data_IF_540596384593
#
_entry.id   IF_540596384593
#
_cell.length_a   1.000
_cell.length_b   1.000
_cell.length_c   1.000
_cell.angle_alpha   90.00
_cell.angle_beta   90.00
_cell.angle_gamma   90.00
#
_symmetry.space_group_name_H-M   'P 1'
#
loop_
_entity.id
_entity.type
_entity.pdbx_description
1 polymer ?
#
# COMPACT_ATOMS: atom_id res chain seq x y z
N UNK A 1 -63.68 -31.72 15.84
CA UNK A 1 -64.44 -32.04 14.36
C UNK A 1 -64.48 -30.85 13.76
N UNK A 2 -64.38 -30.81 12.61
CA UNK A 2 -63.91 -29.73 11.72
C UNK A 2 -63.09 -29.12 11.55
N UNK A 3 -62.31 -29.14 10.19
CA UNK A 3 -61.38 -29.12 9.29
C UNK A 3 -61.98 -27.93 8.53
N UNK A 4 -61.07 -26.87 7.61
CA UNK A 4 -61.27 -26.60 7.01
C UNK A 4 -59.98 -25.44 6.55
N UNK A 5 -59.12 -24.95 5.46
CA UNK A 5 -59.19 -25.77 4.12
C UNK A 5 -58.01 -25.05 3.26
N UNK A 6 -56.72 -25.37 2.98
CA UNK A 6 -55.41 -24.90 2.12
C UNK A 6 -56.10 -24.50 1.01
N UNK A 7 -55.64 -22.89 0.32
CA UNK A 7 -55.50 -22.66 -1.22
C UNK A 7 -53.62 -21.72 -0.87
N UNK A 8 -53.14 -22.72 -1.53
CA UNK A 8 -51.66 -22.06 -1.65
C UNK A 8 -51.93 -21.57 -3.75
N UNK A 9 -51.47 -20.43 -4.07
CA UNK A 9 -51.28 -19.67 -5.37
C UNK A 9 -50.14 -21.06 -6.10
N UNK A 10 -50.02 -20.85 -7.79
CA UNK A 10 -49.80 -21.67 -8.52
C UNK A 10 -48.07 -21.46 -8.63
N UNK A 11 -47.85 -22.45 -9.25
CA UNK A 11 -45.74 -22.34 -9.70
C UNK A 11 -45.86 -21.76 -11.32
N UNK A 12 -44.92 -20.72 -10.96
CA UNK A 12 -44.56 -20.79 -12.77
C UNK A 12 -43.45 -21.62 -13.33
N UNK A 13 -43.81 -22.28 -14.64
CA UNK A 13 -42.58 -22.92 -15.03
C UNK A 13 -41.61 -21.96 -15.51
N UNK A 14 -40.25 -22.43 -16.15
CA UNK A 14 -39.30 -21.55 -16.40
C UNK A 14 -39.20 -21.89 -18.06
N UNK A 15 -38.94 -20.29 -18.23
CA UNK A 15 -38.23 -19.65 -19.45
C UNK A 15 -36.92 -20.26 -19.97
N UNK A 16 -36.84 -21.94 -20.65
CA UNK A 16 -35.63 -21.70 -21.50
C UNK A 16 -35.69 -20.99 -22.87
N UNK A 17 -34.55 -20.20 -23.27
CA UNK A 17 -34.20 -19.93 -24.23
C UNK A 17 -32.54 -19.98 -24.37
N UNK A 18 -32.22 -20.88 -24.67
CA UNK A 18 -30.86 -21.34 -25.59
C UNK A 18 -31.15 -21.02 -27.06
N UNK A 19 -30.62 -19.51 -27.36
CA UNK A 19 -30.11 -19.78 -28.48
C UNK A 19 -28.52 -19.75 -28.71
N UNK A 20 -28.32 -20.31 -29.37
CA UNK A 20 -27.19 -20.44 -29.75
C UNK A 20 -27.10 -20.18 -31.55
N UNK A 21 -26.55 -19.27 -32.02
CA UNK A 21 -26.67 -19.52 -33.75
C UNK A 21 -25.18 -19.97 -33.92
N UNK A 22 -25.13 -21.15 -34.53
CA UNK A 22 -23.66 -21.99 -35.46
C UNK A 22 -23.54 -21.26 -36.70
N UNK A 23 -22.50 -21.34 -36.33
CA UNK A 23 -21.39 -20.72 -37.28
C UNK A 23 -20.92 -21.31 -38.74
N UNK A 24 -21.47 -20.83 -39.74
CA UNK A 24 -20.85 -21.10 -41.24
C UNK A 24 -21.56 -21.01 -42.39
N UNK A 25 -21.40 -19.32 -42.44
CA UNK A 25 -21.97 -18.88 -43.92
C UNK A 25 -21.00 -17.79 -43.66
N UNK A 26 -20.08 -16.78 -44.71
CA UNK A 26 -19.70 -16.96 -45.78
C UNK A 26 -18.27 -16.18 -45.82
N UNK A 27 -17.63 -17.35 -46.52
CA UNK A 27 -16.41 -16.98 -47.55
C UNK A 27 -16.67 -16.03 -48.76
N UNK A 28 -15.92 -15.22 -49.11
CA UNK A 28 -15.44 -15.04 -50.05
C UNK A 28 -15.96 -13.33 -50.45
N UNK A 29 -15.11 -12.75 -50.66
CA UNK A 29 -14.55 -11.55 -51.78
C UNK A 29 -14.68 -9.80 -51.17
N UNK A 30 -13.60 -9.64 -50.76
CA UNK A 30 -13.56 -8.40 -50.72
C UNK A 30 -12.11 -7.63 -50.38
N UNK A 31 -11.06 -8.24 -50.91
CA UNK A 31 -9.53 -7.88 -50.96
C UNK A 31 -9.45 -6.61 -52.26
N UNK A 32 -8.80 -5.94 -52.04
CA UNK A 32 -8.39 -4.59 -52.48
C UNK A 32 -9.30 -3.04 -52.68
N UNK A 33 -9.25 -2.52 -50.68
CA UNK A 33 -9.04 -0.93 -50.98
C UNK A 33 -8.17 -0.72 -50.02
N UNK A 34 -7.10 -1.40 -49.31
CA UNK A 34 -6.52 -0.71 -48.19
C UNK A 34 -4.91 -1.58 -48.35
N UNK A 35 -4.56 -0.74 -49.60
CA UNK A 35 -3.44 -0.76 -50.00
C UNK A 35 -2.60 0.61 -50.34
N UNK A 36 -3.32 1.71 -50.35
CA UNK A 36 -2.58 3.25 -50.85
C UNK A 36 -2.71 4.15 -49.53
N UNK A 37 -2.49 3.59 -48.45
CA UNK A 37 -2.29 4.69 -47.47
C UNK A 37 -1.29 4.61 -46.23
N UNK A 38 -0.29 3.65 -47.35
CA UNK A 38 0.67 3.00 -46.59
C UNK A 38 2.40 3.20 -47.21
N UNK A 39 2.57 4.84 -47.83
CA UNK A 39 3.57 5.21 -48.46
C UNK A 39 3.61 6.36 -48.49
N UNK A 40 3.66 7.15 -47.42
CA UNK A 40 3.74 8.48 -47.19
C UNK A 40 3.98 9.04 -45.95
N UNK A 41 3.67 7.97 -44.71
CA UNK A 41 3.74 8.43 -43.21
C UNK A 41 4.91 7.45 -42.50
N UNK A 42 6.11 6.93 -43.32
CA UNK A 42 7.21 6.15 -42.65
C UNK A 42 7.91 6.90 -41.61
N UNK A 43 8.10 7.99 -41.00
CA UNK A 43 9.28 8.77 -40.42
C UNK A 43 8.75 9.93 -39.06
N UNK A 44 8.10 9.35 -38.30
CA UNK A 44 7.78 10.27 -36.97
C UNK A 44 7.43 9.78 -35.58
N UNK A 45 7.90 8.61 -35.61
CA UNK A 45 7.34 7.34 -34.27
C UNK A 45 8.36 6.75 -33.67
N UNK A 46 9.54 7.18 -33.98
CA UNK A 46 11.01 6.55 -32.93
C UNK A 46 11.55 6.92 -31.98
N UNK A 47 10.43 7.73 -31.09
CA UNK A 47 11.08 7.99 -29.96
C UNK A 47 9.69 8.63 -28.66
N UNK A 48 8.73 7.63 -28.66
CA UNK A 48 7.91 7.59 -27.35
C UNK A 48 8.30 7.03 -25.91
N UNK A 49 8.63 7.25 -25.23
CA UNK A 49 9.35 6.76 -23.80
C UNK A 49 8.10 6.58 -23.56
N UNK A 50 7.70 4.62 -24.13
CA UNK A 50 6.65 4.01 -23.04
C UNK A 50 7.11 3.99 -21.52
N UNK A 51 6.03 4.83 -21.24
CA UNK A 51 6.97 4.67 -19.61
C UNK A 51 6.19 3.70 -18.60
N UNK A 52 6.80 2.69 -18.32
CA UNK A 52 6.28 1.42 -17.74
C UNK A 52 5.69 1.66 -16.71
N UNK A 53 4.71 1.47 -16.21
CA UNK A 53 3.37 1.69 -15.43
C UNK A 53 4.56 1.67 -14.12
N UNK A 54 4.53 2.06 -13.43
CA UNK A 54 5.01 2.31 -11.75
C UNK A 54 4.33 1.69 -11.04
N UNK A 55 4.61 -0.13 -10.89
CA UNK A 55 3.62 -1.23 -9.70
C UNK A 55 4.13 -0.39 -8.63
N UNK A 56 2.45 0.33 -8.43
CA UNK A 56 2.01 0.59 -6.75
C UNK A 56 2.41 -0.58 -5.76
N UNK A 57 3.36 -0.25 -4.84
CA UNK A 57 4.11 -1.38 -4.05
C UNK A 57 3.22 -1.32 -2.97
N UNK A 58 2.22 -2.39 -2.64
CA UNK A 58 1.47 -2.66 -1.54
C UNK A 58 1.97 -3.33 -0.39
N UNK A 59 2.04 -2.64 0.64
CA UNK A 59 2.86 -2.86 2.04
C UNK A 59 2.27 -3.70 2.48
N UNK A 60 3.02 -5.12 2.57
CA UNK A 60 2.33 -6.21 3.22
C UNK A 60 2.89 -5.85 4.77
N UNK A 61 1.63 -5.64 5.36
CA UNK A 61 2.00 -5.96 7.22
C UNK A 61 2.68 -7.11 7.63
N UNK A 62 2.56 -8.04 7.48
CA UNK A 62 2.63 -9.83 7.52
C UNK A 62 4.14 -9.80 7.71
N UNK A 63 4.94 -8.48 6.27
CA UNK A 63 6.52 -8.68 6.13
C UNK A 63 7.14 -8.27 7.18
N UNK A 64 6.18 -6.94 7.78
CA UNK A 64 7.26 -6.18 8.91
C UNK A 64 7.09 -6.59 9.87
N UNK A 65 5.55 -6.94 10.27
CA UNK A 65 5.44 -7.45 11.89
C UNK A 65 6.50 -8.08 12.32
N UNK A 66 7.16 -9.24 11.65
CA UNK A 66 8.31 -10.29 12.35
C UNK A 66 9.38 -8.84 12.78
N UNK A 67 9.85 -8.36 12.15
CA UNK A 67 11.07 -7.08 12.30
C UNK A 67 10.92 -6.56 13.21
N UNK A 68 9.25 -5.88 13.77
CA UNK A 68 8.52 -4.52 14.70
C UNK A 68 9.11 -5.88 16.03
N UNK A 69 8.80 -7.23 16.00
CA UNK A 69 8.95 -8.07 17.42
C UNK A 69 10.48 -8.29 17.20
N UNK A 70 11.49 -8.31 16.76
CA UNK A 70 12.64 -8.60 16.69
C UNK A 70 13.53 -7.72 17.58
N UNK A 71 12.51 -6.12 17.59
CA UNK A 71 13.24 -5.02 17.75
C UNK A 71 12.87 -4.88 19.13
N UNK A 72 11.50 -5.34 19.28
CA UNK A 72 10.68 -5.48 20.67
C UNK A 72 9.84 -6.84 21.19
N UNK A 73 10.90 -7.28 21.45
CA UNK A 73 10.51 -9.04 22.28
C UNK A 73 9.58 -8.89 22.71
N UNK A 74 9.40 -7.87 24.13
CA UNK A 74 8.21 -8.04 24.99
C UNK A 74 6.96 -7.11 24.16
N UNK A 75 7.56 -6.97 23.05
CA UNK A 75 5.95 -6.51 22.72
C UNK A 75 4.76 -7.43 22.48
N UNK A 76 3.67 -7.95 23.28
CA UNK A 76 2.42 -8.67 22.79
C UNK A 76 1.88 -8.96 21.85
N UNK A 77 2.29 -10.33 21.50
CA UNK A 77 2.12 -10.80 20.16
C UNK A 77 -0.01 -10.60 19.92
N UNK A 78 -0.92 -11.09 20.75
CA UNK A 78 -1.99 -11.15 20.83
C UNK A 78 -2.27 -11.46 19.78
N UNK A 79 -1.97 -12.80 19.48
CA UNK A 79 -2.27 -13.62 17.72
C UNK A 79 -3.32 -15.15 18.04
N UNK A 80 -3.94 -15.10 19.46
CA UNK A 80 -4.79 -16.51 19.78
C UNK A 80 -6.15 -15.84 19.05
N UNK A 81 -6.31 -15.35 18.00
CA UNK A 81 -7.91 -15.07 17.11
C UNK A 81 -8.04 -16.30 16.27
N UNK A 82 -9.31 -16.72 16.36
CA UNK A 82 -10.07 -17.64 15.85
C UNK A 82 -10.62 -16.92 14.58
N UNK A 83 -9.76 -17.17 13.46
CA UNK A 83 -10.59 -17.00 11.73
C UNK A 83 -11.71 -17.47 11.80
N UNK A 84 -12.66 -16.37 10.88
CA UNK A 84 -13.83 -16.98 10.40
C UNK A 84 -14.07 -17.78 9.15
N UNK A 85 -13.02 -17.37 8.50
CA UNK A 85 -12.88 -18.12 7.23
C UNK A 85 -12.21 -19.93 7.42
N UNK A 86 -11.22 -20.29 8.42
CA UNK A 86 -10.95 -21.45 8.51
C UNK A 86 -11.24 -22.18 9.92
N UNK A 87 -11.64 -21.12 10.79
CA UNK A 87 -12.15 -21.89 12.16
C UNK A 87 -10.83 -22.34 13.14
N UNK A 88 -9.68 -21.76 12.66
CA UNK A 88 -8.37 -22.25 13.85
C UNK A 88 -7.96 -20.94 13.63
N UNK A 89 -7.35 -20.71 14.94
CA UNK A 89 -6.06 -19.57 14.98
C UNK A 89 -5.69 -19.13 13.87
N UNK A 90 -5.32 -18.32 13.61
CA UNK A 90 -4.68 -17.30 12.50
C UNK A 90 -3.69 -16.64 13.62
N UNK A 91 -2.13 -16.99 13.46
CA UNK A 91 -0.84 -16.65 13.77
C UNK A 91 -0.35 -15.47 13.26
N UNK A 92 -1.23 -15.12 11.66
CA UNK A 92 -0.45 -13.67 11.47
C UNK A 92 -1.14 -12.44 11.84
N UNK A 93 -2.43 -12.82 12.29
CA UNK A 93 -3.08 -11.83 13.00
C UNK A 93 -3.15 -11.52 14.67
N UNK A 94 -1.43 -10.83 14.42
CA UNK A 94 -1.06 -10.40 15.58
C UNK A 94 -1.44 -8.91 16.13
N UNK A 95 -0.84 -8.24 17.30
CA UNK A 95 -0.89 -6.60 17.10
C UNK A 95 -0.27 -6.03 16.90
N UNK A 96 0.98 -6.47 16.87
CA UNK A 96 1.95 -6.10 15.23
C UNK A 96 1.60 -5.74 14.06
N UNK A 97 0.91 -6.43 13.35
CA UNK A 97 0.54 -7.01 12.11
C UNK A 97 -0.77 -5.78 11.66
N UNK A 98 -1.45 -5.92 13.09
CA UNK A 98 -3.07 -4.87 13.08
C UNK A 98 -2.67 -3.49 13.63
N UNK A 99 -1.72 -3.10 13.92
CA UNK A 99 -1.05 -1.84 14.37
C UNK A 99 -0.99 -1.07 13.14
N UNK A 100 -0.03 -2.01 12.12
CA UNK A 100 0.41 -1.77 10.86
C UNK A 100 -0.35 -1.42 9.62
N UNK A 101 -1.89 -2.63 10.20
CA UNK A 101 -2.95 -2.70 8.64
C UNK A 101 -3.35 -1.25 9.50
N UNK A 102 -3.99 -0.73 10.38
CA UNK A 102 -4.64 -0.03 10.94
C UNK A 102 -3.81 1.52 10.17
N UNK A 103 -2.80 1.73 10.50
CA UNK A 103 -2.27 2.98 10.13
C UNK A 103 -1.87 3.19 8.64
N UNK A 104 -1.72 1.87 8.15
CA UNK A 104 -1.79 2.17 6.42
C UNK A 104 -3.17 2.27 5.32
N UNK A 105 -4.12 1.41 6.10
CA UNK A 105 -5.05 0.99 5.19
C UNK A 105 -6.70 1.70 6.05
N UNK A 106 -6.27 1.93 7.01
CA UNK A 106 -7.75 2.37 7.74
C UNK A 106 -7.42 4.17 7.80
N UNK A 107 -6.14 4.35 8.19
CA UNK A 107 -6.20 5.74 8.51
C UNK A 107 -5.30 6.47 7.23
N UNK A 108 -4.42 5.35 6.38
CA UNK A 108 -4.03 6.63 5.11
C UNK A 108 -2.70 6.89 5.37
N UNK A 109 -2.42 6.88 6.72
CA UNK A 109 -0.85 7.28 7.17
C UNK A 109 0.69 6.82 6.47
N UNK A 110 1.35 7.70 6.22
CA UNK A 110 2.60 7.52 5.54
C UNK A 110 3.71 6.99 6.96
N UNK A 111 4.05 5.78 7.06
CA UNK A 111 5.14 4.70 7.68
C UNK A 111 6.13 5.11 8.10
N UNK A 112 6.85 6.45 6.68
CA UNK A 112 7.80 6.96 7.27
C UNK A 112 7.91 8.45 8.23
N UNK A 113 6.85 8.47 8.56
CA UNK A 113 6.66 10.05 9.15
C UNK A 113 6.80 9.81 10.64
N UNK A 114 7.73 9.72 12.02
CA UNK A 114 7.72 9.68 12.95
C UNK A 114 6.37 10.40 13.39
N UNK A 115 5.76 11.23 13.38
CA UNK A 115 4.40 12.16 13.89
C UNK A 115 3.23 11.25 13.62
N UNK A 116 3.00 10.73 12.37
CA UNK A 116 2.08 9.62 11.56
C UNK A 116 1.71 8.66 12.74
N UNK A 117 2.92 7.96 13.22
CA UNK A 117 2.94 7.07 14.07
C UNK A 117 2.15 7.39 15.50
N UNK A 118 3.32 8.55 16.15
CA UNK A 118 2.20 9.13 16.72
C UNK A 118 1.04 9.67 17.19
N UNK A 119 0.47 9.88 15.94
CA UNK A 119 -1.00 10.21 15.66
C UNK A 119 -2.00 8.97 15.68
N UNK A 120 -1.43 7.83 15.34
CA UNK A 120 -1.47 6.53 15.70
C UNK A 120 -2.09 6.27 16.97
N UNK A 121 -0.82 6.46 17.59
CA UNK A 121 -0.53 5.59 19.13
C UNK A 121 -1.79 6.59 19.80
N UNK A 122 -2.25 8.25 19.65
CA UNK A 122 -2.59 9.12 20.15
C UNK A 122 -4.16 8.51 19.39
N UNK A 123 -4.61 7.94 18.83
CA UNK A 123 -5.89 7.26 18.44
C UNK A 123 -6.22 6.03 19.52
N UNK A 124 -5.59 5.16 19.28
CA UNK A 124 -5.64 4.26 20.57
C UNK A 124 -5.47 4.71 22.02
N UNK A 125 -4.85 5.65 22.12
CA UNK A 125 -5.31 6.54 23.47
C UNK A 125 -6.63 7.25 23.81
N UNK A 126 -7.10 7.33 22.54
CA UNK A 126 -8.40 7.92 22.57
C UNK A 126 -8.71 9.32 23.34
N UNK A 127 -7.61 9.79 22.25
CA UNK A 127 -6.94 11.75 22.51
C UNK A 127 -6.91 12.43 21.39
N UNK A 128 -7.05 11.46 20.51
CA UNK A 128 -6.97 12.04 18.71
C UNK A 128 -8.24 12.07 17.68
N UNK A 129 -8.22 10.45 17.32
CA UNK A 129 -9.62 10.04 16.52
C UNK A 129 -10.13 9.03 17.37
N UNK A 130 -11.60 8.93 17.26
CA UNK A 130 -12.40 7.47 18.23
C UNK A 130 -12.17 6.75 16.96
N UNK A 131 -11.73 5.55 17.54
CA UNK A 131 -11.46 4.22 16.93
C UNK A 131 -12.61 3.39 16.42
N UNK A 132 -12.93 2.92 15.25
CA UNK A 132 -14.34 2.16 15.17
C UNK A 132 -14.44 0.88 14.86
N UNK A 133 -15.03 0.15 15.64
CA UNK A 133 -14.89 -1.42 16.02
C UNK A 133 -15.18 -1.88 14.59
N UNK A 134 -16.26 -1.54 13.48
CA UNK A 134 -16.58 -2.44 12.12
C UNK A 134 -15.23 -1.76 11.15
N UNK A 135 -14.43 -1.03 11.41
CA UNK A 135 -13.65 -0.52 10.62
C UNK A 135 -12.55 -1.07 11.13
N UNK A 136 -12.12 -1.73 12.05
CA UNK A 136 -10.99 -2.33 12.79
C UNK A 136 -10.39 -3.68 12.03
N UNK A 137 -9.04 -3.70 11.93
CA UNK A 137 -8.46 -4.58 11.62
C UNK A 137 -8.99 -5.99 11.93
N UNK A 138 -9.16 -7.05 11.40
CA UNK A 138 -10.00 -8.51 11.88
C UNK A 138 -11.39 -7.94 12.29
N UNK A 139 -12.27 -6.94 12.26
CA UNK A 139 -13.61 -6.80 12.14
C UNK A 139 -14.36 -7.55 11.25
N UNK A 140 -14.01 -8.34 10.22
CA UNK A 140 -14.54 -9.19 9.14
C UNK A 140 -13.90 -10.26 9.00
N UNK A 141 -13.00 -10.69 9.63
CA UNK A 141 -12.21 -11.77 9.14
C UNK A 141 -11.64 -13.07 10.27
N UNK A 142 -12.26 -11.75 11.25
CA UNK A 142 -11.71 -12.85 12.66
C UNK A 142 -13.16 -13.15 13.19
N UNK A 143 -13.47 -14.21 14.02
CA UNK A 143 -14.61 -14.50 15.11
C UNK A 143 -14.47 -13.05 15.89
N UNK A 144 -13.82 -13.10 16.90
CA UNK A 144 -13.37 -11.61 17.57
C UNK A 144 -13.11 -10.86 17.38
N UNK A 145 -13.66 -9.40 17.38
CA UNK A 145 -13.00 -7.91 17.11
C UNK A 145 -12.01 -8.11 18.00
N UNK A 146 -10.63 -7.98 17.55
CA UNK A 146 -9.45 -7.65 17.95
C UNK A 146 -9.65 -6.17 19.18
N UNK A 147 -10.39 -5.36 18.43
CA UNK A 147 -9.54 -3.68 18.70
C UNK A 147 -9.76 -3.43 20.53
N UNK A 148 -10.92 -3.77 21.03
CA UNK A 148 -10.44 -3.54 22.58
C UNK A 148 -9.09 -3.71 23.38
N UNK A 149 -9.03 -4.88 23.39
CA UNK A 149 -7.91 -5.78 23.62
C UNK A 149 -6.72 -4.86 23.17
N UNK A 150 -6.39 -4.51 22.18
CA UNK A 150 -5.25 -4.04 21.61
C UNK A 150 -5.04 -2.59 21.85
N UNK A 151 -6.40 -1.92 22.04
CA UNK A 151 -6.29 -0.48 23.06
C UNK A 151 -5.88 -0.60 24.31
N UNK A 152 -6.32 -1.20 24.86
CA UNK A 152 -6.04 -1.69 26.42
C UNK A 152 -4.48 -2.13 26.60
N UNK A 153 -4.00 -2.99 25.59
CA UNK A 153 -2.68 -3.32 25.37
C UNK A 153 -1.71 -1.81 24.97
N UNK A 154 -1.85 -1.23 24.45
CA UNK A 154 -1.27 0.56 24.08
C UNK A 154 -1.92 1.25 25.01
N UNK A 155 -2.66 1.04 25.91
CA UNK A 155 -3.02 2.26 27.01
C UNK A 155 -2.04 1.90 28.08
N UNK A 156 -1.72 0.88 28.27
CA UNK A 156 -0.92 0.09 29.36
C UNK A 156 0.75 0.21 29.37
N UNK A 157 0.77 1.06 28.05
CA UNK A 157 2.19 1.14 27.84
C UNK A 157 2.44 2.26 28.33
N UNK A 158 3.54 2.39 29.50
CA UNK A 158 4.56 3.87 29.89
C UNK A 158 4.79 4.92 28.61
N UNK A 159 5.21 5.85 28.98
CA UNK A 159 6.04 6.81 27.97
C UNK A 159 7.09 6.67 27.36
N UNK A 160 8.04 6.03 27.77
CA UNK A 160 8.96 4.93 27.14
C UNK A 160 8.56 4.43 25.98
N UNK A 161 8.05 3.56 26.75
CA UNK A 161 7.66 1.84 25.37
C UNK A 161 6.78 2.58 24.50
N UNK A 162 5.91 3.69 24.35
CA UNK A 162 5.69 4.26 23.67
C UNK A 162 6.13 4.62 22.59
N UNK A 163 7.68 5.69 22.93
CA UNK A 163 8.63 6.00 22.20
C UNK A 163 9.12 4.79 21.55
N UNK A 164 9.55 3.86 22.13
CA UNK A 164 10.02 2.73 21.65
C UNK A 164 9.54 2.19 20.56
N UNK A 165 8.21 2.04 21.02
CA UNK A 165 7.31 1.41 19.97
C UNK A 165 7.54 2.49 18.31
N UNK A 166 6.90 3.64 18.42
CA UNK A 166 6.98 4.66 17.52
C UNK A 166 8.83 4.16 16.93
N UNK A 167 9.77 3.98 17.70
CA UNK A 167 10.90 4.09 17.17
C UNK A 167 11.26 3.20 15.94
N UNK A 168 10.71 1.78 16.71
CA UNK A 168 10.71 0.61 15.96
C UNK A 168 9.80 0.43 14.47
N UNK A 169 8.43 1.32 14.79
CA UNK A 169 7.73 1.38 13.54
C UNK A 169 8.70 1.95 12.71
N UNK A 170 9.02 3.07 13.05
CA UNK A 170 9.54 3.61 12.21
C UNK A 170 11.07 3.28 11.32
N UNK A 171 12.03 2.94 12.24
CA UNK A 171 12.75 1.89 11.50
C UNK A 171 12.63 0.71 10.92
N UNK A 172 11.50 -0.12 10.57
CA UNK A 172 11.14 -1.11 9.87
C UNK A 172 10.83 -0.78 8.31
N UNK A 173 10.72 0.61 8.72
CA UNK A 173 9.97 1.31 6.97
C UNK A 173 11.08 2.17 6.68
N UNK A 174 12.18 2.34 7.28
CA UNK A 174 13.37 3.07 6.28
C UNK A 174 13.78 2.03 5.07
N UNK A 175 14.01 2.75 4.05
CA UNK A 175 14.58 2.70 2.87
C UNK A 175 15.60 1.80 3.57
N UNK A 176 16.16 0.47 3.63
CA UNK A 176 17.76 0.15 3.36
C UNK A 176 18.07 0.38 1.77
N UNK A 177 19.38 1.12 1.66
CA UNK A 177 19.45 1.61 0.63
C UNK A 177 20.29 -0.29 0.17
N UNK A 178 19.64 -0.53 -1.13
CA UNK A 178 19.57 -1.94 -1.52
C UNK A 178 21.31 -1.78 -2.11
N UNK A 179 22.30 -2.66 -2.49
CA UNK A 179 24.09 -3.01 -2.41
C UNK A 179 24.33 -3.69 -4.17
N UNK A 180 22.29 -3.34 -4.50
CA UNK A 180 22.89 -4.35 -5.77
C UNK A 180 22.30 -3.25 -7.08
N UNK A 181 22.55 -2.02 -7.63
CA UNK A 181 22.70 -1.72 -8.64
C UNK A 181 23.85 -1.12 -9.17
N UNK A 182 24.74 -2.46 -9.58
CA UNK A 182 26.24 -2.13 -10.55
C UNK A 182 25.51 -1.60 -11.82
N UNK A 183 25.78 -0.02 -11.96
CA UNK A 183 25.44 0.60 -13.38
C UNK A 183 27.12 -0.61 -14.00
N UNK A 184 26.35 -1.48 -15.23
CA UNK A 184 26.85 -2.06 -16.15
C UNK A 184 27.58 -0.62 -17.40
N UNK A 185 29.08 -1.05 -17.56
CA UNK A 185 30.04 -0.08 -17.90
C UNK A 185 29.25 0.69 -19.31
N UNK A 186 28.92 1.08 -19.71
CA UNK A 186 28.55 1.47 -21.27
C UNK A 186 29.85 2.30 -21.29
N UNK A 187 30.65 2.43 -22.59
CA UNK A 187 31.49 2.98 -22.99
C UNK A 187 31.68 4.26 -22.99
N UNK A 188 32.92 4.93 -22.97
CA UNK A 188 33.10 6.61 -22.49
C UNK A 188 32.80 7.54 -23.08
N UNK A 189 32.07 8.41 -22.72
CA UNK A 189 32.08 9.16 -23.45
C UNK A 189 32.98 10.63 -22.45
N UNK A 190 33.67 11.26 -23.12
CA UNK A 190 34.53 12.08 -22.31
C UNK A 190 34.03 12.84 -21.06
N UNK A 191 34.95 12.88 -20.10
CA UNK A 191 34.95 13.38 -18.72
C UNK A 191 34.31 14.48 -17.88
N UNK A 192 33.32 14.35 -17.23
CA UNK A 192 33.09 15.65 -16.83
C UNK A 192 34.21 15.77 -15.20
N UNK A 193 34.33 16.92 -14.69
CA UNK A 193 35.78 17.57 -13.32
C UNK A 193 34.79 17.15 -12.41
N UNK A 194 35.29 16.55 -11.64
CA UNK A 194 34.83 16.01 -10.09
C UNK A 194 35.63 16.78 -9.03
N UNK A 195 35.08 17.52 -8.46
CA UNK A 195 35.71 18.59 -8.00
C UNK A 195 36.15 17.28 -6.24
N UNK A 196 37.23 17.56 -6.20
CA UNK A 196 38.04 17.08 -4.89
C UNK A 196 37.46 17.44 -3.47
N UNK A 197 37.58 16.19 -2.48
CA UNK A 197 36.77 16.31 -1.12
C UNK A 197 37.60 16.99 -0.33
N UNK A 198 38.66 17.86 -0.54
CA UNK A 198 39.46 18.48 0.35
C UNK A 198 39.57 19.96 0.80
N UNK A 199 38.71 20.59 -0.14
CA UNK A 199 38.70 21.56 -0.30
C UNK A 199 37.14 22.83 0.15
N UNK A 200 36.63 22.33 1.12
CA UNK A 200 35.50 23.05 1.63
C UNK A 200 35.46 23.75 2.60
N UNK A 201 35.90 25.73 1.89
CA UNK A 201 35.33 26.65 2.74
C UNK A 201 33.80 26.74 2.08
N UNK A 202 33.62 27.21 3.97
CA UNK A 202 32.26 27.66 3.97
C UNK A 202 31.89 29.02 2.80
N UNK A 203 30.34 29.14 2.79
CA UNK A 203 29.74 30.07 2.16
C UNK A 203 30.32 31.66 2.59
N UNK A 204 31.14 32.78 2.75
CA UNK A 204 31.21 33.74 3.05
C UNK A 204 30.21 34.66 3.25
N UNK A 205 29.55 35.01 4.39
CA UNK A 205 28.57 36.14 4.29
C UNK A 205 28.66 37.21 3.62
N UNK A 206 27.74 37.50 3.07
CA UNK A 206 28.16 38.78 1.81
C UNK A 206 28.68 40.16 2.92
N UNK A 207 29.66 41.27 2.55
CA UNK A 207 30.22 42.09 3.63
C UNK A 207 28.83 43.15 3.00
N UNK A 208 28.70 43.79 3.97
CA UNK A 208 28.10 45.39 4.61
C UNK A 208 28.17 45.86 3.01
N UNK A 209 26.99 46.27 2.46
CA UNK A 209 27.40 47.04 1.11
C UNK A 209 27.09 46.31 0.06
N UNK A 210 26.55 45.01 0.27
CA UNK A 210 26.39 44.29 -0.81
C UNK A 210 25.16 44.19 -1.62
N UNK A 211 24.75 44.70 -1.08
CA UNK A 211 23.05 45.25 -1.18
C UNK A 211 23.37 46.29 -2.26
N UNK A 212 23.78 47.43 -2.74
CA UNK A 212 24.23 48.05 -3.55
C UNK A 212 24.44 47.52 -5.25
N UNK A 213 25.14 46.29 -5.16
CA UNK A 213 24.82 45.68 -6.50
C UNK A 213 23.76 45.15 -7.38
N UNK A 214 22.38 44.97 -6.16
CA UNK A 214 21.52 44.41 -6.72
C UNK A 214 20.19 45.97 -7.10
N UNK A 215 21.04 47.49 -7.39
CA UNK A 215 20.04 48.44 -7.87
C UNK A 215 19.91 48.05 -9.20
N UNK A 216 19.16 48.57 -10.36
CA UNK A 216 18.66 48.49 -11.62
C UNK A 216 19.56 49.65 -12.18
#
# INVERSE_FOLDING_TARGET
MSANSRRTPPSHPPIDRNFTPDSSFLRMGAALVLGLLLALGGGLLHRLPLTEPAIAQFIQPEQFAPSLYQRLPELPRENQYISRETGEIDPNNSLATRLIRYHLYIKTRSPQYRFDWKITLADYLGINDPMRADLYPGSTTLQQNPMDKDIAVVRSFNRKQREQLIDALVAIFKPTPQPNSTPQPAATPSAPIQPNPSNYKPPTLPQPGAADLLKP
#
